data_IF_824287805448
#
_entry.id   IF_824287805448
#
_cell.length_a   1.000
_cell.length_b   1.000
_cell.length_c   1.000
_cell.angle_alpha   90.00
_cell.angle_beta   90.00
_cell.angle_gamma   90.00
#
_symmetry.space_group_name_H-M   'P 1'
#
loop_
_entity.id
_entity.type
_entity.pdbx_description
1 polymer ?
#
# COMPACT_ATOMS: atom_id res chain seq x y z
N UNK A 1 -67.24 -30.22 -38.74
CA UNK A 1 -68.20 -29.07 -38.41
C UNK A 1 -67.60 -28.04 -38.28
N UNK A 2 -68.24 -27.19 -38.81
CA UNK A 2 -67.73 -25.95 -38.85
C UNK A 2 -68.41 -24.93 -37.61
N UNK A 3 -67.99 -23.47 -38.35
CA UNK A 3 -68.79 -22.12 -37.68
C UNK A 3 -68.78 -21.50 -36.48
N UNK A 4 -68.37 -20.01 -36.52
CA UNK A 4 -68.74 -19.00 -37.31
C UNK A 4 -67.95 -18.04 -36.32
N UNK A 5 -67.95 -17.21 -37.50
CA UNK A 5 -67.62 -15.72 -37.28
C UNK A 5 -69.55 -15.32 -37.08
N UNK A 6 -68.88 -13.72 -36.85
CA UNK A 6 -68.40 -12.49 -37.60
C UNK A 6 -68.23 -10.66 -36.97
N UNK A 7 -67.59 -10.20 -37.97
CA UNK A 7 -67.36 -8.51 -38.45
C UNK A 7 -68.27 -7.81 -37.48
N UNK A 8 -68.25 -6.11 -36.88
CA UNK A 8 -67.99 -5.43 -38.31
C UNK A 8 -67.49 -4.28 -37.74
N UNK A 9 -67.43 -2.94 -38.09
CA UNK A 9 -67.07 -1.99 -38.43
C UNK A 9 -66.93 -0.59 -37.40
N UNK A 10 -66.00 0.37 -37.64
CA UNK A 10 -65.89 1.12 -37.02
C UNK A 10 -67.25 2.19 -36.96
N UNK A 11 -67.83 2.97 -35.88
CA UNK A 11 -68.28 4.35 -35.88
C UNK A 11 -67.74 5.55 -35.00
N UNK A 12 -67.60 6.62 -35.23
CA UNK A 12 -67.05 7.73 -34.60
C UNK A 12 -68.28 7.99 -34.22
N UNK A 13 -68.77 8.10 -32.71
CA UNK A 13 -69.96 9.02 -32.61
C UNK A 13 -69.57 9.75 -30.73
N UNK A 14 -69.56 11.01 -31.21
CA UNK A 14 -69.54 12.42 -30.16
C UNK A 14 -70.69 12.39 -29.03
N UNK A 15 -70.34 11.70 -28.11
CA UNK A 15 -71.26 12.51 -26.43
C UNK A 15 -70.76 12.89 -25.86
N UNK A 16 -70.79 13.74 -25.67
CA UNK A 16 -70.61 15.11 -24.60
C UNK A 16 -71.49 15.12 -22.99
N UNK A 17 -70.72 14.38 -21.96
CA UNK A 17 -71.24 14.84 -20.65
C UNK A 17 -69.79 15.49 -20.10
N UNK A 18 -70.44 16.69 -19.38
CA UNK A 18 -69.53 17.44 -18.38
C UNK A 18 -69.66 16.77 -16.78
N UNK A 19 -68.87 17.39 -15.82
CA UNK A 19 -68.75 18.41 -14.64
C UNK A 19 -68.33 16.58 -13.84
N UNK A 20 -67.44 16.31 -12.71
CA UNK A 20 -67.10 17.08 -12.21
C UNK A 20 -65.01 17.41 -12.22
N UNK A 21 -64.91 18.48 -11.63
CA UNK A 21 -63.46 18.81 -11.51
C UNK A 21 -63.27 18.91 -9.58
N UNK A 22 -62.49 18.31 -9.37
CA UNK A 22 -62.04 18.48 -7.98
C UNK A 22 -60.82 18.86 -8.27
N UNK A 23 -60.45 20.01 -8.13
CA UNK A 23 -59.26 20.82 -7.95
C UNK A 23 -58.94 20.44 -6.91
N UNK A 24 -58.87 19.73 -6.43
CA UNK A 24 -56.91 19.25 -5.39
C UNK A 24 -56.11 20.57 -5.30
N UNK A 25 -56.03 21.15 -4.14
CA UNK A 25 -54.72 22.20 -4.13
C UNK A 25 -53.27 21.29 -3.72
N UNK A 26 -52.61 21.18 -4.81
CA UNK A 26 -51.65 20.48 -4.61
C UNK A 26 -50.32 21.49 -3.82
N UNK A 27 -50.51 21.45 -2.55
CA UNK A 27 -49.38 22.23 -2.26
C UNK A 27 -47.97 21.46 -3.30
N UNK A 28 -47.22 22.21 -4.19
CA UNK A 28 -46.19 22.02 -4.98
C UNK A 28 -45.46 22.55 -3.46
N UNK A 29 -45.10 21.65 -2.10
CA UNK A 29 -44.03 22.38 -1.72
C UNK A 29 -42.34 22.65 -2.18
N UNK A 30 -42.52 23.68 -2.30
CA UNK A 30 -40.85 23.37 -3.06
C UNK A 30 -39.87 23.55 -2.01
N UNK A 31 -39.00 22.33 -2.28
CA UNK A 31 -38.25 21.78 -1.49
C UNK A 31 -37.12 23.08 -2.18
N UNK A 32 -36.99 23.56 -1.53
CA UNK A 32 -35.62 25.10 -1.72
C UNK A 32 -34.50 24.36 -1.46
N UNK A 33 -33.53 24.78 -2.21
CA UNK A 33 -32.25 23.51 -2.15
C UNK A 33 -32.09 24.40 -0.61
N UNK A 34 -31.81 23.41 0.29
CA UNK A 34 -31.19 24.18 1.59
C UNK A 34 -29.91 25.16 1.18
N UNK A 35 -29.57 25.93 1.33
CA UNK A 35 -28.22 26.52 0.75
C UNK A 35 -27.32 25.85 2.28
N UNK A 36 -26.17 25.31 1.88
CA UNK A 36 -25.44 24.39 3.02
C UNK A 36 -24.75 25.73 3.98
N UNK A 37 -25.63 26.08 5.05
CA UNK A 37 -24.92 27.49 6.23
C UNK A 37 -23.70 26.98 6.39
N UNK A 38 -23.05 28.17 6.36
CA UNK A 38 -21.70 28.27 7.40
C UNK A 38 -21.62 28.78 8.90
N UNK A 39 -21.02 27.98 9.29
CA UNK A 39 -21.16 28.48 10.77
C UNK A 39 -19.54 28.55 11.44
N UNK A 40 -18.96 30.05 11.64
CA UNK A 40 -17.75 30.19 12.29
C UNK A 40 -17.41 29.79 13.92
N UNK A 41 -16.89 28.66 14.48
CA UNK A 41 -16.87 28.33 15.78
C UNK A 41 -15.28 28.71 16.16
N UNK A 42 -15.06 30.06 17.42
CA UNK A 42 -14.04 29.70 18.13
C UNK A 42 -13.53 29.16 19.14
N UNK A 43 -11.86 29.59 19.41
CA UNK A 43 -12.08 28.20 20.69
C UNK A 43 -13.12 28.97 21.73
N UNK A 44 -13.29 28.16 22.68
CA UNK A 44 -14.04 28.34 24.06
C UNK A 44 -15.68 27.89 23.51
N UNK A 45 -16.03 28.39 22.42
CA UNK A 45 -17.38 27.43 22.13
C UNK A 45 -17.50 26.24 21.70
N UNK A 46 -19.22 25.84 22.72
CA UNK A 46 -19.50 24.35 22.35
C UNK A 46 -19.64 24.13 20.90
N UNK A 47 -18.13 23.47 20.48
CA UNK A 47 -18.00 22.71 19.31
C UNK A 47 -18.84 21.49 19.05
N UNK A 48 -19.68 20.87 20.04
CA UNK A 48 -20.28 19.68 19.88
C UNK A 48 -21.43 20.05 19.87
N UNK A 49 -22.03 20.83 20.56
CA UNK A 49 -23.43 21.71 20.46
C UNK A 49 -23.41 22.08 19.39
N UNK A 50 -22.62 22.72 18.45
CA UNK A 50 -22.58 23.16 16.78
C UNK A 50 -22.86 22.31 16.13
N UNK A 51 -21.94 20.94 16.11
CA UNK A 51 -21.77 20.21 15.36
C UNK A 51 -23.25 19.42 15.62
N UNK A 52 -24.30 19.01 17.02
CA UNK A 52 -25.02 18.78 17.06
C UNK A 52 -26.73 19.35 16.33
N UNK A 53 -26.40 20.69 16.28
CA UNK A 53 -27.36 21.73 15.94
C UNK A 53 -27.27 22.05 14.67
N UNK A 54 -26.25 21.29 13.52
CA UNK A 54 -26.14 21.97 12.20
C UNK A 54 -26.97 21.04 11.35
N UNK A 55 -27.51 21.91 10.12
CA UNK A 55 -28.12 21.23 9.62
C UNK A 55 -26.77 20.07 8.57
N UNK A 56 -27.94 19.20 7.82
CA UNK A 56 -27.25 18.40 7.01
C UNK A 56 -26.74 18.79 5.50
N UNK A 57 -25.25 19.19 5.07
CA UNK A 57 -24.26 19.82 4.65
C UNK A 57 -24.07 20.87 4.93
N UNK A 58 -24.17 21.70 5.90
CA UNK A 58 -23.58 22.70 7.04
C UNK A 58 -22.05 22.60 7.04
N UNK A 59 -21.10 23.56 6.68
CA UNK A 59 -20.05 24.10 7.39
C UNK A 59 -19.90 24.40 8.49
N UNK A 60 -19.21 23.93 9.40
CA UNK A 60 -18.46 24.13 10.88
C UNK A 60 -16.96 24.71 10.16
N UNK A 61 -17.11 25.85 10.43
CA UNK A 61 -15.48 26.55 10.05
C UNK A 61 -14.63 27.05 11.63
N UNK A 62 -13.54 25.78 12.00
CA UNK A 62 -12.93 26.45 13.39
C UNK A 62 -11.80 27.62 13.12
N UNK A 63 -12.04 28.54 13.71
CA UNK A 63 -11.10 29.64 13.65
C UNK A 63 -9.57 29.18 14.72
N UNK A 64 -8.44 29.57 14.10
CA UNK A 64 -7.15 29.37 14.61
C UNK A 64 -7.82 29.43 16.64
N UNK A 65 -6.82 28.55 16.82
CA UNK A 65 -7.27 28.12 18.48
C UNK A 65 -7.23 26.16 18.66
N UNK A 66 -7.59 26.09 20.55
CA UNK A 66 -7.65 25.10 20.58
C UNK A 66 -8.84 24.52 20.87
N UNK A 67 -9.51 23.40 20.02
CA UNK A 67 -10.87 23.00 20.81
C UNK A 67 -10.73 21.44 21.52
N UNK A 68 -11.80 21.33 22.31
CA UNK A 68 -11.41 20.21 23.59
C UNK A 68 -12.51 19.11 22.74
N UNK A 69 -11.84 18.19 22.47
CA UNK A 69 -12.63 16.45 21.85
C UNK A 69 -12.49 16.12 23.58
N UNK A 70 -13.35 14.40 22.86
CA UNK A 70 -13.60 13.94 21.44
C UNK A 70 -14.62 14.75 20.61
N UNK A 71 -14.65 14.61 19.81
CA UNK A 71 -15.86 14.95 19.11
C UNK A 71 -16.71 14.00 18.29
N UNK A 72 -18.04 13.97 17.88
CA UNK A 72 -18.86 12.93 16.73
C UNK A 72 -19.51 13.92 15.93
N UNK A 73 -19.34 13.11 15.14
CA UNK A 73 -20.27 13.71 13.50
C UNK A 73 -21.19 12.82 13.10
N UNK A 74 -22.45 12.66 14.00
CA UNK A 74 -23.43 12.77 13.20
C UNK A 74 -24.51 12.42 12.54
N UNK A 75 -24.21 13.79 11.54
CA UNK A 75 -25.05 14.56 10.62
C UNK A 75 -24.03 14.56 9.75
N UNK A 76 -23.92 14.63 8.01
CA UNK A 76 -23.66 14.93 7.12
C UNK A 76 -22.98 16.45 7.17
N UNK A 77 -21.81 16.65 8.00
CA UNK A 77 -21.30 18.12 7.70
C UNK A 77 -20.12 18.15 6.61
N UNK A 78 -19.11 19.67 7.04
CA UNK A 78 -17.57 19.71 6.73
C UNK A 78 -17.28 20.21 8.31
N UNK A 79 -16.16 19.54 8.70
CA UNK A 79 -15.90 20.15 9.96
C UNK A 79 -14.41 20.85 9.36
N UNK A 80 -14.35 22.02 9.41
CA UNK A 80 -13.43 22.49 8.42
C UNK A 80 -11.93 23.62 9.46
N UNK A 81 -10.88 23.32 9.41
CA UNK A 81 -10.08 24.22 10.56
C UNK A 81 -9.54 25.11 9.45
N UNK A 82 -9.56 26.36 10.02
CA UNK A 82 -8.42 27.73 9.36
C UNK A 82 -7.23 27.16 10.34
N UNK A 83 -5.88 27.58 9.19
CA UNK A 83 -4.73 27.66 9.80
C UNK A 83 -4.42 27.77 11.60
N UNK A 84 -3.83 26.56 12.05
CA UNK A 84 -3.85 26.79 13.99
C UNK A 84 -4.89 26.25 14.66
N UNK A 85 -6.11 25.72 13.43
CA UNK A 85 -7.07 25.53 14.44
C UNK A 85 -6.71 23.72 14.70
N UNK A 86 -6.69 23.65 16.20
CA UNK A 86 -5.89 22.17 16.61
C UNK A 86 -7.43 21.33 17.88
N UNK A 87 -8.11 20.17 17.33
CA UNK A 87 -8.91 19.38 18.05
C UNK A 87 -7.81 18.43 18.88
N UNK A 88 -8.38 18.54 20.25
CA UNK A 88 -7.50 17.93 21.02
C UNK A 88 -8.17 16.53 22.03
N UNK A 89 -8.33 15.21 21.74
CA UNK A 89 -9.03 14.18 22.44
C UNK A 89 -8.66 13.95 23.80
N UNK A 90 -7.58 15.29 24.37
CA UNK A 90 -7.62 14.91 25.79
C UNK A 90 -7.13 12.98 26.77
N UNK A 91 -6.15 12.94 25.45
CA UNK A 91 -5.46 11.12 25.96
C UNK A 91 -7.16 10.19 25.98
N UNK A 92 -7.93 10.69 25.34
CA UNK A 92 -9.03 9.63 25.62
C UNK A 92 -10.33 9.68 24.18
N UNK A 93 -10.30 8.13 23.87
CA UNK A 93 -11.08 7.78 23.00
C UNK A 93 -10.52 7.95 21.83
N UNK A 94 -11.61 8.11 20.77
CA UNK A 94 -10.79 8.96 19.49
C UNK A 94 -11.06 10.10 19.41
N UNK A 95 -9.90 11.28 18.47
CA UNK A 95 -10.41 12.52 18.98
C UNK A 95 -12.10 12.86 18.04
N UNK A 96 -11.49 12.84 16.97
CA UNK A 96 -12.91 12.96 16.39
C UNK A 96 -13.68 11.42 15.88
N UNK A 97 -14.79 11.33 15.68
CA UNK A 97 -15.58 9.99 14.97
C UNK A 97 -16.20 10.41 14.14
N UNK A 98 -16.41 9.98 12.98
CA UNK A 98 -17.32 10.48 12.00
C UNK A 98 -18.27 9.05 11.94
N UNK A 99 -19.39 9.57 11.78
CA UNK A 99 -20.81 8.20 11.71
C UNK A 99 -21.44 8.39 10.66
N UNK A 100 -21.91 9.77 10.11
CA UNK A 100 -22.76 10.08 9.00
C UNK A 100 -21.88 9.86 7.50
N UNK A 101 -23.04 9.78 6.68
CA UNK A 101 -21.87 9.31 5.07
C UNK A 101 -22.00 10.62 4.71
N UNK A 102 -20.90 10.90 3.80
CA UNK A 102 -20.45 11.95 2.71
C UNK A 102 -19.85 13.04 3.62
N UNK A 103 -19.84 12.80 5.56
CA UNK A 103 -18.75 13.98 6.31
C UNK A 103 -17.68 14.32 5.43
N UNK A 104 -17.23 15.37 6.12
CA UNK A 104 -15.83 15.61 5.52
C UNK A 104 -15.27 16.36 6.93
N UNK A 105 -13.78 15.91 6.83
CA UNK A 105 -12.76 16.26 8.28
C UNK A 105 -11.84 16.85 7.44
N UNK A 106 -11.41 18.53 7.28
CA UNK A 106 -10.43 19.52 6.84
C UNK A 106 -9.47 19.95 7.35
N UNK A 107 -8.68 20.45 7.01
CA UNK A 107 -7.79 21.70 7.57
C UNK A 107 -7.14 21.90 8.95
N UNK A 108 -7.27 20.57 9.73
CA UNK A 108 -7.19 20.83 11.30
C UNK A 108 -5.80 20.09 11.63
N UNK A 109 -5.35 20.81 12.73
CA UNK A 109 -4.52 19.93 13.93
C UNK A 109 -5.28 18.77 14.21
N UNK A 110 -4.81 17.74 14.81
CA UNK A 110 -5.70 16.46 15.24
C UNK A 110 -4.46 15.92 16.42
N UNK A 111 -4.71 15.78 17.24
CA UNK A 111 -3.71 15.22 18.66
C UNK A 111 -4.67 14.62 19.63
N UNK A 112 -4.03 14.11 20.81
CA UNK A 112 -4.35 13.87 21.85
C UNK A 112 -5.25 12.56 21.84
N UNK A 113 -5.28 11.63 21.09
CA UNK A 113 -5.87 10.26 20.57
C UNK A 113 -6.42 9.78 22.54
N UNK A 114 -6.92 8.42 22.50
CA UNK A 114 -6.49 7.68 23.70
C UNK A 114 -5.59 6.64 23.20
N UNK A 115 -5.20 5.98 24.01
CA UNK A 115 -3.91 4.73 24.06
C UNK A 115 -4.08 3.30 23.98
N UNK A 116 -5.67 2.88 24.43
CA UNK A 116 -6.17 1.97 24.09
C UNK A 116 -6.31 1.10 22.57
N UNK A 117 -4.85 -0.11 22.18
CA UNK A 117 -5.29 -0.37 20.60
C UNK A 117 -6.84 -1.29 20.44
N UNK A 118 -7.53 -2.08 21.46
CA UNK A 118 -7.94 -2.75 21.40
C UNK A 118 -9.69 -2.19 20.88
N UNK A 119 -9.77 -0.84 21.48
CA UNK A 119 -10.57 0.40 21.51
C UNK A 119 -10.39 1.22 20.16
N UNK A 120 -9.57 0.86 19.21
CA UNK A 120 -8.91 1.51 17.76
C UNK A 120 -9.03 3.01 18.31
N UNK A 121 -8.34 3.40 19.35
CA UNK A 121 -8.51 4.96 19.39
C UNK A 121 -7.41 5.88 18.68
N UNK A 122 -8.12 6.49 17.83
CA UNK A 122 -7.44 7.32 16.60
C UNK A 122 -7.70 8.94 16.99
N UNK A 123 -6.88 9.25 15.56
CA UNK A 123 -7.41 10.57 16.18
C UNK A 123 -8.46 11.00 15.25
N UNK A 124 -8.18 10.14 13.74
CA UNK A 124 -10.07 10.22 13.35
C UNK A 124 -9.98 8.97 12.84
N UNK A 125 -11.62 8.65 13.47
CA UNK A 125 -12.46 7.52 13.50
C UNK A 125 -13.36 7.85 12.43
N UNK A 126 -12.98 6.65 11.40
CA UNK A 126 -14.68 6.87 10.41
C UNK A 126 -14.96 5.30 10.63
N UNK A 127 -16.62 5.60 10.93
CA UNK A 127 -16.89 4.48 11.30
C UNK A 127 -17.57 3.69 10.13
N UNK A 128 -18.60 2.33 10.38
CA UNK A 128 -18.85 1.75 9.32
C UNK A 128 -20.11 2.29 8.80
N UNK A 129 -20.70 3.76 8.84
CA UNK A 129 -22.12 4.02 8.58
C UNK A 129 -21.46 5.30 7.51
N UNK A 130 -20.72 5.51 8.37
CA UNK A 130 -19.87 6.82 7.45
C UNK A 130 -19.00 6.88 5.62
N UNK A 131 -20.36 6.00 5.08
CA UNK A 131 -19.60 6.01 3.74
C UNK A 131 -19.31 7.30 2.66
N UNK A 132 -18.43 6.93 2.25
CA UNK A 132 -18.00 7.93 1.38
C UNK A 132 -17.39 9.10 2.15
N UNK A 133 -17.15 9.23 3.48
CA UNK A 133 -16.32 10.40 4.40
C UNK A 133 -15.10 11.07 3.34
N UNK A 134 -14.74 11.79 3.53
CA UNK A 134 -13.76 12.61 3.41
C UNK A 134 -12.64 13.27 4.76
N UNK A 135 -11.68 12.28 4.94
CA UNK A 135 -10.63 12.89 5.57
C UNK A 135 -9.42 13.92 5.01
N UNK A 136 -9.04 15.19 4.95
CA UNK A 136 -8.33 15.68 4.10
C UNK A 136 -7.56 17.13 4.45
N UNK A 137 -6.12 17.19 4.14
CA UNK A 137 -5.47 18.19 4.31
C UNK A 137 -5.22 18.07 6.36
N UNK A 138 -5.24 17.12 6.86
CA UNK A 138 -5.24 17.33 8.32
C UNK A 138 -3.67 16.99 8.54
N UNK A 139 -3.67 17.61 9.53
CA UNK A 139 -2.60 17.01 10.52
C UNK A 139 -2.35 16.36 11.87
N UNK A 140 -2.15 15.30 11.64
CA UNK A 140 -2.43 14.02 12.77
C UNK A 140 -0.93 13.66 13.75
N UNK A 141 -1.09 14.35 14.79
CA UNK A 141 0.51 14.41 15.66
C UNK A 141 0.13 13.30 16.72
N UNK A 142 0.45 12.66 17.10
CA UNK A 142 1.39 11.40 18.57
C UNK A 142 -0.20 10.69 18.52
N UNK A 143 -0.88 10.57 17.85
CA UNK A 143 -1.66 9.34 18.27
C UNK A 143 -1.77 8.44 17.56
N UNK A 144 -2.55 7.41 18.46
CA UNK A 144 -2.33 6.13 18.45
C UNK A 144 -2.58 5.40 17.03
N UNK A 145 -3.61 5.88 17.11
CA UNK A 145 -3.77 5.37 15.14
C UNK A 145 -3.90 6.75 14.60
N UNK A 146 -3.38 6.95 13.33
CA UNK A 146 -3.61 8.38 12.30
C UNK A 146 -5.20 8.54 12.21
N UNK A 147 -5.45 8.18 11.04
CA UNK A 147 -6.96 7.87 10.67
C UNK A 147 -7.30 6.10 10.70
N UNK A 148 -8.59 5.63 10.83
CA UNK A 148 -9.07 4.62 10.77
C UNK A 148 -10.63 4.84 9.84
N UNK A 149 -10.13 3.54 8.99
CA UNK A 149 -11.31 3.88 8.24
C UNK A 149 -12.08 2.29 8.64
N UNK A 150 -13.28 2.01 9.37
CA UNK A 150 -13.50 0.98 9.91
C UNK A 150 -14.76 0.97 8.87
N UNK A 151 -14.68 -0.31 8.12
CA UNK A 151 -16.01 -0.27 7.53
C UNK A 151 -16.60 0.85 6.40
N UNK A 152 -16.02 1.88 6.46
CA UNK A 152 -16.59 3.05 6.03
C UNK A 152 -16.24 2.77 4.51
N UNK A 153 -17.58 2.55 3.83
CA UNK A 153 -17.06 2.12 2.26
C UNK A 153 -16.69 3.59 1.20
N UNK A 154 -15.64 3.60 0.23
CA UNK A 154 -15.75 4.46 -0.73
C UNK A 154 -15.25 5.50 -0.04
N UNK A 155 -14.42 6.07 1.36
CA UNK A 155 -14.43 6.75 2.40
C UNK A 155 -12.91 7.20 1.37
N UNK A 156 -12.46 8.03 1.90
CA UNK A 156 -11.26 8.91 1.00
C UNK A 156 -10.03 9.43 2.08
N UNK A 157 -9.27 8.49 2.63
CA UNK A 157 -8.11 9.99 3.59
C UNK A 157 -6.93 10.51 2.34
N UNK A 158 -7.10 11.61 1.81
CA UNK A 158 -6.05 12.04 1.12
C UNK A 158 -5.43 13.66 1.85
N UNK A 159 -4.14 13.57 0.79
CA UNK A 159 -3.10 14.92 1.40
C UNK A 159 -3.01 15.41 3.18
N UNK A 160 -3.33 14.21 3.71
CA UNK A 160 -3.08 14.18 5.48
C UNK A 160 -1.47 14.07 5.79
N UNK A 161 -0.91 14.64 6.78
CA UNK A 161 0.47 14.33 7.06
C UNK A 161 0.06 13.87 8.55
N UNK A 162 0.43 12.00 8.58
CA UNK A 162 0.74 11.83 10.08
C UNK A 162 1.68 11.38 10.53
N UNK A 163 2.11 12.16 11.96
CA UNK A 163 3.34 11.78 12.54
C UNK A 163 2.88 10.84 13.59
N UNK A 164 3.01 9.70 13.79
CA UNK A 164 2.86 8.62 14.51
C UNK A 164 3.60 8.80 16.09
N UNK A 165 3.12 7.92 17.14
CA UNK A 165 3.85 8.29 18.51
C UNK A 165 5.17 7.70 18.07
N UNK A 166 5.76 8.29 19.10
CA UNK A 166 7.62 7.78 19.50
C UNK A 166 7.93 7.64 20.53
N UNK A 167 8.97 7.11 21.25
CA UNK A 167 9.16 7.37 22.66
C UNK A 167 8.74 6.14 23.21
N UNK A 168 7.58 5.24 22.40
CA UNK A 168 7.42 3.77 22.74
C UNK A 168 7.43 2.67 21.90
N UNK A 169 7.61 1.25 22.18
CA UNK A 169 7.57 -0.18 21.17
C UNK A 169 6.92 0.28 20.38
N UNK A 170 7.34 -0.18 19.60
CA UNK A 170 6.97 -0.04 17.87
C UNK A 170 4.58 -1.24 18.00
N UNK A 171 5.29 -2.42 19.00
CA UNK A 171 4.15 -2.88 19.26
C UNK A 171 2.52 -2.83 19.98
N UNK A 172 2.82 -1.19 21.09
CA UNK A 172 2.19 -1.14 21.30
C UNK A 172 1.67 0.85 20.59
N UNK A 173 2.14 1.14 19.03
CA UNK A 173 1.48 2.08 18.35
C UNK A 173 0.62 1.47 17.27
N UNK A 174 -0.23 2.03 16.54
CA UNK A 174 -1.23 2.36 15.79
C UNK A 174 -0.05 2.23 14.38
N UNK A 175 -0.57 2.27 13.27
CA UNK A 175 -0.61 2.48 12.19
C UNK A 175 -0.88 3.62 11.05
N UNK A 176 -0.48 4.78 10.41
CA UNK A 176 -1.06 5.78 10.30
C UNK A 176 -2.52 5.90 9.53
N UNK A 177 -2.48 4.98 8.65
CA UNK A 177 -3.43 5.06 8.44
C UNK A 177 -4.36 3.50 8.12
N UNK A 178 -4.89 3.01 8.84
CA UNK A 178 -5.77 1.77 9.19
C UNK A 178 -7.20 1.79 8.45
N UNK A 179 -7.25 0.69 7.53
CA UNK A 179 -8.57 -0.18 7.05
C UNK A 179 -8.55 -0.98 7.36
N UNK A 180 -10.19 -1.46 7.88
CA UNK A 180 -10.80 -2.53 8.20
C UNK A 180 -12.11 -2.74 7.52
N UNK A 181 -12.50 -3.60 6.04
CA UNK A 181 -13.50 -3.45 5.94
C UNK A 181 -14.40 -2.76 5.31
N UNK A 182 -13.37 -1.95 5.04
CA UNK A 182 -13.77 -0.78 3.90
C UNK A 182 -14.16 -0.75 2.88
N UNK A 183 -14.73 -1.06 1.36
CA UNK A 183 -14.35 -1.50 0.26
C UNK A 183 -14.47 -0.45 -0.49
N UNK A 184 -13.76 -0.49 -1.85
CA UNK A 184 -13.30 1.11 -2.11
C UNK A 184 -12.81 2.05 -1.87
N UNK A 185 -12.35 2.03 -0.26
CA UNK A 185 -11.63 3.08 0.34
C UNK A 185 -10.69 3.38 -0.09
N UNK A 186 -9.79 4.66 -0.24
CA UNK A 186 -8.49 5.33 -1.29
C UNK A 186 -7.90 5.90 -0.23
N UNK A 187 -6.85 5.82 -0.51
CA UNK A 187 -5.41 6.58 0.57
C UNK A 187 -4.49 7.44 -0.15
N UNK A 188 -5.03 8.26 -0.29
CA UNK A 188 -4.32 9.49 -2.03
C UNK A 188 -3.11 10.51 -1.51
N UNK A 189 -2.39 10.56 -1.43
CA UNK A 189 -1.21 11.64 -1.75
C UNK A 189 -0.74 11.73 -0.15
N UNK A 190 -0.83 10.93 0.60
CA UNK A 190 -0.46 11.56 2.45
C UNK A 190 0.86 11.10 2.70
N UNK A 191 1.60 12.27 3.68
CA UNK A 191 3.01 11.72 4.37
C UNK A 191 2.76 10.92 5.63
N UNK A 192 2.92 10.03 5.55
CA UNK A 192 3.52 8.94 7.42
C UNK A 192 4.53 8.73 7.74
N UNK A 193 4.61 9.50 8.99
CA UNK A 193 6.06 9.19 9.55
C UNK A 193 5.50 8.17 11.09
N UNK A 194 6.55 7.52 11.08
CA UNK A 194 6.88 7.00 12.55
C UNK A 194 5.32 6.48 13.00
N UNK A 195 5.18 5.29 14.09
CA UNK A 195 4.28 3.95 14.43
C UNK A 195 4.44 2.98 13.97
N UNK A 196 3.30 2.35 13.83
CA UNK A 196 3.94 1.01 13.59
C UNK A 196 3.90 0.99 11.50
N UNK A 197 2.90 0.88 10.85
CA UNK A 197 2.78 0.89 9.57
C UNK A 197 2.29 2.19 9.14
N UNK A 198 2.87 2.48 7.67
CA UNK A 198 2.13 3.37 7.13
C UNK A 198 0.89 3.31 6.58
N UNK A 199 0.32 2.05 5.67
CA UNK A 199 -1.19 1.86 5.44
C UNK A 199 -1.42 0.50 5.78
N UNK A 200 -2.03 -0.16 6.85
CA UNK A 200 -2.61 -1.12 7.21
C UNK A 200 -3.63 -1.31 6.67
N UNK A 201 -4.27 -2.80 6.19
CA UNK A 201 -5.34 -3.10 5.58
C UNK A 201 -5.65 -4.12 5.60
N UNK A 202 -6.63 -4.84 6.72
CA UNK A 202 -7.49 -6.26 6.67
C UNK A 202 -8.69 -6.24 6.09
N UNK A 203 -8.77 -7.10 5.34
CA UNK A 203 -10.32 -8.10 4.86
C UNK A 203 -11.31 -6.77 4.03
N UNK A 204 -10.78 -6.61 3.18
CA UNK A 204 -11.06 -5.37 2.46
C UNK A 204 -11.37 -5.87 1.19
N UNK A 205 -11.64 -4.72 0.05
CA UNK A 205 -11.48 -4.82 -1.50
C UNK A 205 -11.27 -4.02 -2.53
N UNK A 206 -11.34 -3.39 -3.65
CA UNK A 206 -11.55 -2.46 -4.44
C UNK A 206 -10.60 -1.20 -4.15
N UNK A 207 -9.70 -1.18 -3.16
CA UNK A 207 -9.23 -0.31 -2.55
C UNK A 207 -7.73 0.50 -3.23
N UNK A 208 -7.43 1.44 -3.32
CA UNK A 208 -6.62 2.16 -4.43
C UNK A 208 -5.77 3.08 -3.03
N UNK A 209 -4.59 2.73 -2.88
CA UNK A 209 -3.62 3.40 -2.37
C UNK A 209 -2.19 4.08 -3.27
N UNK A 210 -2.29 5.95 -3.11
CA UNK A 210 -1.82 5.82 -4.69
C UNK A 210 -0.79 7.56 -4.16
N UNK A 211 0.10 7.65 -4.57
CA UNK A 211 0.68 8.59 -4.03
C UNK A 211 1.42 9.13 -2.78
N UNK A 212 1.80 7.64 -2.16
CA UNK A 212 1.55 8.10 -0.46
C UNK A 212 3.14 8.01 -0.43
N UNK A 213 3.92 9.38 0.41
CA UNK A 213 5.24 8.93 1.14
C UNK A 213 5.25 8.31 2.20
N UNK A 214 6.06 6.89 2.76
CA UNK A 214 5.74 6.50 3.95
C UNK A 214 7.10 6.40 4.34
N UNK A 215 7.65 6.85 5.79
CA UNK A 215 9.12 6.75 5.90
C UNK A 215 9.32 6.73 7.87
N UNK A 216 10.27 5.66 8.15
CA UNK A 216 10.51 5.64 9.11
C UNK A 216 9.72 4.20 9.81
N UNK A 217 8.83 3.75 9.23
CA UNK A 217 7.79 2.70 10.25
C UNK A 217 7.90 1.11 9.25
N UNK A 218 7.35 0.52 10.35
CA UNK A 218 8.00 -0.87 10.09
C UNK A 218 7.87 -1.39 8.45
N UNK A 219 6.15 -1.48 8.35
CA UNK A 219 5.47 -1.66 7.29
C UNK A 219 5.36 -0.30 6.12
N UNK A 220 5.54 -0.14 5.10
CA UNK A 220 5.02 1.02 4.32
C UNK A 220 3.84 1.18 4.22
N UNK A 221 3.40 -0.01 3.15
CA UNK A 221 1.94 -0.67 2.74
C UNK A 221 1.78 -2.09 3.58
N UNK A 222 0.92 -2.59 4.34
CA UNK A 222 0.96 -3.89 4.80
C UNK A 222 -0.69 -4.34 4.64
N UNK A 223 -0.74 -5.16 3.28
CA UNK A 223 -1.99 -6.16 2.94
C UNK A 223 -2.42 -7.09 3.54
N UNK A 224 -3.26 -7.30 4.37
CA UNK A 224 -3.67 -8.36 4.68
C UNK A 224 -5.35 -8.80 3.83
N UNK A 225 -5.62 -9.87 3.76
CA UNK A 225 -6.51 -10.32 2.85
C UNK A 225 -7.52 -8.97 2.64
N UNK A 226 -7.23 -8.80 0.69
CA UNK A 226 -7.49 -6.92 0.64
C UNK A 226 -7.00 -7.40 -0.93
N UNK A 227 -8.74 -7.72 -1.37
CA UNK A 227 -8.68 -8.56 -2.77
C UNK A 227 -8.38 -7.04 -3.62
N UNK A 228 -8.66 -7.91 -5.35
CA UNK A 228 -9.08 -6.75 -6.36
C UNK A 228 -8.62 -5.24 -6.01
N UNK A 229 -7.40 -5.03 -5.27
CA UNK A 229 -7.54 -3.67 -5.07
C UNK A 229 -5.42 -3.37 -6.00
N UNK A 230 -5.50 -1.65 -5.57
CA UNK A 230 -4.69 -1.25 -6.79
C UNK A 230 -3.60 -0.61 -5.23
N UNK A 231 -2.25 -0.39 -5.34
CA UNK A 231 -0.59 0.12 -4.59
C UNK A 231 -0.14 0.56 -6.15
N UNK A 232 -0.49 1.67 -6.10
CA UNK A 232 0.68 2.71 -7.14
C UNK A 232 1.25 4.10 -7.19
N UNK A 233 2.13 4.32 -7.66
CA UNK A 233 3.12 5.43 -7.62
C UNK A 233 3.58 6.06 -5.53
N UNK A 234 3.26 4.87 -5.08
CA UNK A 234 4.14 5.19 -3.79
C UNK A 234 5.44 5.13 -3.94
N UNK A 235 5.83 6.16 -2.65
CA UNK A 235 6.71 6.07 -1.92
C UNK A 235 7.20 5.49 -0.79
N UNK A 236 8.13 4.50 -0.13
CA UNK A 236 8.62 3.77 0.52
C UNK A 236 10.16 4.06 1.20
N UNK A 237 10.25 4.63 1.95
CA UNK A 237 12.21 5.15 2.26
C UNK A 237 11.82 4.72 3.46
N UNK A 238 13.34 4.69 3.83
CA UNK A 238 13.99 4.12 5.12
C UNK A 238 12.51 3.53 6.11
N UNK A 239 12.75 2.41 5.37
CA UNK A 239 11.11 1.59 6.70
C UNK A 239 11.82 0.27 6.90
N UNK A 240 11.15 -0.67 7.98
CA UNK A 240 11.78 -2.12 7.92
C UNK A 240 11.47 -2.81 6.56
N UNK A 241 10.04 -2.77 6.08
CA UNK A 241 9.66 -3.56 4.56
C UNK A 241 9.07 -2.37 3.49
N UNK A 242 8.88 -2.11 2.53
CA UNK A 242 8.52 -1.36 1.83
C UNK A 242 7.11 -2.08 1.86
N UNK A 243 7.04 -2.48 1.04
CA UNK A 243 5.75 -3.40 0.38
C UNK A 243 5.20 -4.49 0.63
N UNK A 244 4.85 -4.79 1.67
CA UNK A 244 4.18 -6.34 1.97
C UNK A 244 2.67 -6.52 1.90
N UNK A 245 3.09 -7.35 1.06
CA UNK A 245 1.52 -7.75 0.36
C UNK A 245 1.51 -8.90 0.78
N UNK A 246 0.49 -9.73 1.43
CA UNK A 246 -0.25 -10.76 2.24
C UNK A 246 -1.65 -10.93 2.70
N UNK A 247 -1.62 -12.34 1.25
CA UNK A 247 -2.70 -13.38 1.71
C UNK A 247 -3.90 -12.42 1.30
N UNK A 248 -3.67 -11.76 -0.04
CA UNK A 248 -4.22 -11.45 -1.09
C UNK A 248 -4.08 -11.45 -2.24
N UNK A 249 -4.99 -10.99 -3.44
CA UNK A 249 -5.51 -11.42 -4.77
C UNK A 249 -5.69 -10.81 -5.59
N UNK A 250 -5.17 -10.95 -7.58
CA UNK A 250 -5.57 -9.85 -8.35
C UNK A 250 -5.17 -8.20 -7.23
N UNK A 251 -4.39 -7.78 -7.29
CA UNK A 251 -3.49 -6.67 -6.73
C UNK A 251 -2.86 -6.28 -8.11
N UNK A 252 -3.19 -4.89 -8.17
CA UNK A 252 -2.06 -3.87 -9.31
C UNK A 252 -1.09 -3.32 -8.57
N UNK A 253 -0.27 -3.73 -8.59
CA UNK A 253 1.22 -3.72 -7.70
C UNK A 253 2.17 -2.53 -9.22
N UNK A 254 1.42 -1.03 -8.98
CA UNK A 254 2.48 -0.24 -9.99
C UNK A 254 3.44 0.92 -9.96
N UNK A 255 4.51 0.91 -10.45
CA UNK A 255 5.57 2.17 -10.58
C UNK A 255 5.43 2.64 -9.22
N UNK A 256 5.70 1.76 -8.20
CA UNK A 256 6.28 2.10 -6.34
C UNK A 256 7.94 2.05 -6.85
N UNK A 257 7.88 2.97 -5.68
CA UNK A 257 9.44 3.01 -4.99
C UNK A 257 9.93 2.38 -4.01
N UNK A 258 10.55 1.61 -3.69
CA UNK A 258 11.11 1.47 -2.67
C UNK A 258 12.11 1.35 -1.86
N UNK A 259 13.49 2.83 -1.63
CA UNK A 259 14.26 3.02 -1.55
C UNK A 259 15.16 3.25 -0.17
N UNK A 260 16.24 2.42 0.55
CA UNK A 260 16.94 2.31 1.53
C UNK A 260 15.97 1.32 2.59
N UNK A 261 14.68 0.54 2.31
CA UNK A 261 14.32 -0.32 3.32
C UNK A 261 14.99 -1.24 3.58
N UNK A 262 14.91 -1.77 4.94
CA UNK A 262 15.87 -2.68 5.93
C UNK A 262 16.17 -3.86 5.28
N UNK A 263 14.80 -4.74 5.78
CA UNK A 263 14.85 -6.09 5.12
C UNK A 263 14.54 -6.71 3.28
N UNK A 264 12.79 -6.01 3.49
CA UNK A 264 12.68 -6.15 2.15
C UNK A 264 11.64 -5.53 1.27
N UNK A 265 12.30 -4.72 0.17
CA UNK A 265 11.74 -4.11 -1.01
C UNK A 265 10.15 -4.44 -0.85
N UNK A 266 10.02 -5.54 -1.52
CA UNK A 266 8.60 -5.50 -1.97
C UNK A 266 8.58 -7.21 -0.92
N UNK A 267 7.46 -7.30 -0.59
CA UNK A 267 7.44 -8.87 0.11
C UNK A 267 6.20 -9.18 -0.38
N UNK A 268 6.14 -10.36 -1.12
CA UNK A 268 4.49 -11.12 -1.40
C UNK A 268 4.34 -12.40 -0.90
N UNK A 269 3.92 -12.97 -0.47
CA UNK A 269 3.42 -13.86 0.71
C UNK A 269 1.78 -14.17 0.81
N UNK A 270 1.11 -15.76 0.08
CA UNK A 270 0.12 -15.76 -0.61
C UNK A 270 -0.39 -14.77 -1.51
N UNK A 271 0.62 -13.82 -1.99
CA UNK A 271 -0.40 -12.86 -2.93
C UNK A 271 -0.17 -13.39 -4.56
N UNK A 272 -1.37 -13.76 -5.09
CA UNK A 272 -1.79 -14.54 -6.04
C UNK A 272 -2.69 -13.49 -7.63
N UNK A 273 -2.20 -13.88 -8.83
CA UNK A 273 -2.64 -13.51 -9.95
C UNK A 273 -2.82 -12.21 -9.71
N UNK A 274 -1.64 -11.83 -9.69
CA UNK A 274 -1.56 -10.13 -9.45
C UNK A 274 -0.44 -9.91 -10.23
N UNK A 275 -0.55 -8.22 -10.99
CA UNK A 275 0.28 -7.39 -12.12
C UNK A 275 1.48 -6.61 -11.40
N UNK A 276 2.55 -6.86 -11.59
CA UNK A 276 3.46 -6.54 -10.99
C UNK A 276 4.38 -5.91 -11.85
N UNK A 277 4.03 -4.58 -11.98
CA UNK A 277 4.56 -3.26 -13.23
C UNK A 277 5.39 -2.17 -12.68
N UNK A 278 6.63 -1.55 -13.19
CA UNK A 278 7.27 -0.40 -13.08
C UNK A 278 7.29 0.09 -12.11
N UNK A 279 7.66 -1.14 -11.43
CA UNK A 279 7.87 -0.76 -9.68
C UNK A 279 9.87 -0.70 -9.82
N UNK A 280 10.36 -0.09 -8.83
CA UNK A 280 11.64 0.22 -8.69
C UNK A 280 12.06 -0.22 -7.01
N UNK A 281 13.10 -0.91 -6.73
CA UNK A 281 13.57 -1.43 -5.13
C UNK A 281 15.09 -1.12 -5.49
N UNK A 282 15.19 0.15 -4.65
CA UNK A 282 16.84 1.09 -4.65
C UNK A 282 17.53 0.60 -3.81
N UNK A 283 18.80 -0.57 -3.70
CA UNK A 283 19.29 -0.98 -2.36
C UNK A 283 20.68 0.09 -2.42
N UNK A 284 20.95 0.22 -0.88
CA UNK A 284 22.13 0.72 -0.78
C UNK A 284 22.75 0.17 0.69
N UNK A 285 23.67 0.48 1.32
CA UNK A 285 24.70 0.49 2.25
C UNK A 285 23.79 1.57 3.51
N UNK A 286 23.35 0.47 4.25
CA UNK A 286 22.71 1.12 5.69
C UNK A 286 23.32 1.17 6.66
N UNK A 287 23.07 1.61 7.48
CA UNK A 287 23.96 1.87 9.46
C UNK A 287 23.48 0.75 10.16
N UNK A 288 23.85 -0.92 10.29
CA UNK A 288 24.11 -1.15 11.14
C UNK A 288 23.40 -1.38 12.63
N UNK A 289 23.06 -0.01 13.02
CA UNK A 289 21.98 0.71 13.65
C UNK A 289 20.77 0.29 13.53
N UNK A 290 20.30 0.17 12.19
CA UNK A 290 19.15 -0.05 11.89
C UNK A 290 18.88 -1.96 12.04
N UNK A 291 19.57 -2.56 12.52
CA UNK A 291 19.10 -4.10 12.91
C UNK A 291 19.34 -3.96 14.43
N UNK A 292 19.64 -3.38 15.26
CA UNK A 292 19.87 -3.60 16.48
C UNK A 292 18.65 -2.81 17.46
N UNK A 293 17.99 -1.69 16.60
CA UNK A 293 17.14 -1.43 17.59
C UNK A 293 15.72 -2.36 17.69
N UNK A 294 15.72 -2.54 18.93
CA UNK A 294 14.74 -3.77 19.23
C UNK A 294 13.12 -3.49 19.23
N UNK A 295 12.38 -2.78 18.47
CA UNK A 295 11.16 -1.88 17.73
C UNK A 295 11.21 -0.71 18.53
N UNK A 296 12.43 -0.26 19.24
CA UNK A 296 11.94 1.10 19.57
C UNK A 296 12.30 2.06 18.76
N UNK A 297 11.59 2.75 18.48
CA UNK A 297 11.61 4.23 17.58
C UNK A 297 12.34 5.00 18.23
N UNK A 298 13.95 5.13 18.26
CA UNK A 298 14.64 6.53 18.57
C UNK A 298 13.79 7.67 18.50
N UNK A 299 14.59 8.90 19.54
CA UNK A 299 13.95 9.58 20.29
C UNK A 299 14.25 10.77 19.11
N UNK A 300 13.93 12.14 18.90
CA UNK A 300 14.14 12.89 17.97
C UNK A 300 15.78 13.54 18.33
N UNK A 301 16.33 13.83 17.65
CA UNK A 301 17.85 14.51 18.20
C UNK A 301 17.24 15.42 18.81
N UNK A 302 17.97 15.44 19.93
CA UNK A 302 17.88 16.71 21.03
C UNK A 302 17.30 15.85 22.58
N UNK A 303 16.11 15.10 22.25
CA UNK A 303 15.67 14.00 23.91
C UNK A 303 16.37 13.20 24.11
N UNK A 304 16.95 12.99 25.64
CA UNK A 304 17.79 12.22 26.05
C UNK A 304 16.82 10.67 25.87
N UNK A 305 18.01 9.75 24.76
CA UNK A 305 17.83 8.53 24.58
C UNK A 305 17.39 7.58 26.18
N UNK A 306 16.44 6.45 25.90
CA UNK A 306 15.98 5.79 26.81
C UNK A 306 17.82 5.00 27.60
N UNK A 307 17.50 5.14 28.94
CA UNK A 307 19.37 4.69 29.06
C UNK A 307 19.78 3.56 29.32
N UNK A 308 19.22 2.69 28.58
CA UNK A 308 19.45 1.33 28.43
C UNK A 308 20.11 0.81 26.70
N UNK A 309 19.59 1.09 25.71
CA UNK A 309 19.72 0.99 24.46
C UNK A 309 20.71 1.11 23.54
N UNK A 310 22.11 1.71 23.85
CA UNK A 310 23.05 1.97 23.01
C UNK A 310 24.50 0.67 23.10
N UNK A 311 23.92 -0.03 22.69
CA UNK A 311 25.20 -0.81 21.87
C UNK A 311 25.59 0.02 20.85
N UNK A 312 26.94 0.24 20.70
CA UNK A 312 27.24 1.33 19.75
C UNK A 312 27.75 -0.14 18.91
N UNK A 313 27.21 0.22 17.05
CA UNK A 313 27.46 -0.42 16.61
C UNK A 313 29.08 -0.62 15.77
N UNK A 314 29.75 -1.49 15.87
CA UNK A 314 31.29 -1.55 15.18
C UNK A 314 31.03 -0.77 13.80
N UNK A 315 31.92 0.34 14.00
CA UNK A 315 32.43 1.11 12.82
C UNK A 315 32.93 0.10 11.62
N UNK A 316 31.89 0.38 10.51
CA UNK A 316 32.12 -0.99 9.26
C UNK A 316 31.47 -1.85 9.53
N UNK A 317 30.40 -2.25 9.85
CA UNK A 317 29.62 -3.37 10.19
C UNK A 317 28.02 -2.85 9.31
N UNK A 318 27.91 -2.01 8.63
CA UNK A 318 27.28 -1.74 7.64
C UNK A 318 26.66 -3.07 6.77
N UNK A 319 25.08 -2.59 6.44
CA UNK A 319 24.71 -4.01 5.86
C UNK A 319 23.74 -2.86 4.41
N UNK A 320 24.04 -3.78 3.50
CA UNK A 320 23.27 -3.29 2.33
C UNK A 320 21.93 -4.06 2.71
N UNK A 321 21.06 -2.96 2.51
CA UNK A 321 19.53 -3.20 2.27
C UNK A 321 18.30 -2.68 0.90
N UNK A 322 17.43 -2.95 0.99
CA UNK A 322 16.67 -3.97 1.36
C UNK A 322 17.61 -5.49 1.59
N UNK A 323 17.52 -6.51 2.36
CA UNK A 323 18.45 -7.38 2.12
C UNK A 323 17.93 -8.36 0.97
N UNK A 324 16.62 -8.13 0.49
CA UNK A 324 15.71 -8.71 -0.49
C UNK A 324 14.92 -7.66 -1.10
N UNK A 325 15.48 -7.46 -2.27
CA UNK A 325 14.90 -6.25 -2.96
C UNK A 325 13.68 -6.97 -3.32
N UNK A 326 12.96 -8.22 -3.49
CA UNK A 326 11.85 -9.10 -3.58
C UNK A 326 11.89 -10.35 -2.79
N UNK A 327 11.09 -10.14 -2.25
CA UNK A 327 10.63 -11.78 -1.71
C UNK A 327 9.38 -12.24 -1.80
N UNK A 328 9.48 -13.44 -2.50
CA UNK A 328 8.16 -14.71 -3.09
C UNK A 328 8.03 -15.81 -2.47
N UNK A 329 7.25 -15.40 -1.87
CA UNK A 329 6.62 -16.43 -1.18
C UNK A 329 5.22 -17.40 -0.97
N UNK A 330 4.89 -18.36 -1.44
CA UNK A 330 3.83 -19.34 -1.55
C UNK A 330 3.06 -18.15 -2.59
N UNK A 331 3.47 -17.40 -3.75
CA UNK A 331 2.56 -16.14 -4.59
C UNK A 331 2.89 -16.68 -5.71
N UNK A 332 1.74 -17.33 -6.65
CA UNK A 332 1.33 -17.71 -7.43
C UNK A 332 0.91 -17.01 -8.80
N UNK A 333 0.88 -16.92 -10.13
CA UNK A 333 0.33 -16.82 -11.14
C UNK A 333 0.36 -15.43 -11.27
N UNK A 334 1.40 -14.59 -11.09
CA UNK A 334 2.11 -13.13 -10.62
C UNK A 334 2.65 -13.16 -12.48
N UNK A 335 2.18 -11.88 -12.71
CA UNK A 335 3.09 -11.29 -14.04
C UNK A 335 3.87 -10.33 -13.31
N UNK A 336 5.18 -10.15 -13.90
CA UNK A 336 5.97 -9.34 -13.29
C UNK A 336 6.79 -8.56 -14.32
N UNK A 337 6.93 -7.12 -14.99
CA UNK A 337 6.80 -6.97 -16.04
C UNK A 337 7.88 -5.31 -15.89
N UNK A 338 9.01 -5.07 -16.51
CA UNK A 338 9.13 -3.90 -16.74
C UNK A 338 9.19 -3.31 -14.61
N UNK A 339 10.28 -3.97 -14.53
CA UNK A 339 10.20 -3.78 -12.55
C UNK A 339 11.97 -3.47 -12.92
N UNK A 340 11.98 -2.98 -11.63
CA UNK A 340 13.90 -2.57 -11.40
C UNK A 340 14.20 -2.50 -10.34
N UNK A 341 15.01 -4.07 -9.93
CA UNK A 341 15.57 -4.38 -8.21
C UNK A 341 17.10 -4.01 -8.62
N UNK A 342 17.40 -3.19 -7.95
CA UNK A 342 18.85 -2.76 -7.97
C UNK A 342 19.87 -2.17 -6.94
N UNK A 343 21.01 -3.04 -6.36
CA UNK A 343 21.76 -2.85 -5.38
C UNK A 343 21.35 -3.53 -4.03
N UNK A 344 20.71 -4.34 -4.07
CA UNK A 344 19.93 -5.55 -2.77
C UNK A 344 20.72 -6.47 -2.47
N UNK A 345 21.23 -6.88 -1.70
CA UNK A 345 21.88 -7.91 -1.05
C UNK A 345 21.06 -9.35 -1.77
N UNK A 346 19.87 -9.61 -2.04
CA UNK A 346 19.57 -10.43 -3.38
C UNK A 346 18.30 -9.45 -4.24
N UNK A 347 18.72 -9.26 -5.14
CA UNK A 347 17.70 -9.75 -6.07
C UNK A 347 15.98 -9.56 -6.00
N UNK A 348 15.86 -11.36 -6.63
CA UNK A 348 14.67 -11.37 -5.82
C UNK A 348 14.86 -13.03 -5.06
N UNK A 349 14.56 -13.27 -3.80
CA UNK A 349 14.34 -14.58 -3.48
C UNK A 349 12.84 -15.30 -4.04
N UNK A 350 12.88 -16.25 -3.84
CA UNK A 350 11.91 -17.15 -4.84
C UNK A 350 11.87 -18.50 -4.10
N UNK A 351 10.59 -18.66 -3.29
CA UNK A 351 10.48 -20.09 -2.66
C UNK A 351 9.05 -20.40 -2.18
N UNK A 352 9.01 -21.53 -1.41
CA UNK A 352 7.85 -22.07 -0.97
C UNK A 352 6.91 -22.72 -2.25
N UNK A 353 7.21 -23.29 -3.21
CA UNK A 353 6.12 -23.16 -4.16
C UNK A 353 5.32 -22.65 -4.64
N UNK A 354 5.95 -20.90 -5.00
CA UNK A 354 5.50 -20.05 -5.57
C UNK A 354 4.84 -20.44 -7.55
N UNK A 355 4.41 -20.82 -7.90
CA UNK A 355 3.91 -21.66 -9.22
C UNK A 355 3.25 -20.37 -10.24
N UNK A 356 3.60 -20.64 -11.20
CA UNK A 356 3.28 -19.77 -12.85
C UNK A 356 3.26 -18.21 -12.86
N UNK A 357 4.00 -17.69 -11.91
CA UNK A 357 4.64 -16.71 -12.12
C UNK A 357 5.38 -16.67 -13.26
N UNK A 358 5.18 -15.28 -14.16
CA UNK A 358 5.41 -15.14 -15.05
C UNK A 358 6.66 -13.37 -14.88
N UNK A 359 8.12 -13.60 -15.19
CA UNK A 359 9.53 -13.13 -15.10
C UNK A 359 9.25 -12.60 -16.30
N UNK A 360 9.10 -11.30 -17.01
CA UNK A 360 10.28 -10.95 -18.41
C UNK A 360 9.68 -9.42 -18.52
N UNK A 361 10.80 -8.42 -18.82
CA UNK A 361 11.43 -7.64 -18.87
C UNK A 361 11.52 -7.08 -17.86
N UNK A 362 12.30 -7.48 -16.67
CA UNK A 362 12.61 -6.96 -15.72
C UNK A 362 13.90 -6.78 -15.95
N UNK A 363 14.32 -5.25 -14.85
CA UNK A 363 16.22 -5.52 -14.71
C UNK A 363 16.82 -5.92 -13.38
N UNK A 364 17.65 -6.71 -13.20
CA UNK A 364 18.33 -7.15 -12.09
C UNK A 364 19.33 -6.36 -12.30
N UNK A 365 19.73 -5.81 -11.64
CA UNK A 365 21.34 -4.22 -11.66
C UNK A 365 22.01 -4.57 -10.19
N UNK A 366 23.26 -4.66 -10.05
CA UNK A 366 24.60 -4.88 -9.06
C UNK A 366 24.12 -5.42 -7.99
N UNK A 367 23.17 -6.02 -8.23
CA UNK A 367 22.82 -7.11 -6.71
C UNK A 367 23.79 -7.93 -6.58
N UNK A 368 24.32 -8.45 -5.14
CA UNK A 368 24.84 -9.37 -4.80
C UNK A 368 24.67 -10.99 -4.94
N UNK A 369 23.51 -10.72 -4.92
CA UNK A 369 23.05 -12.55 -5.47
C UNK A 369 21.45 -12.12 -6.32
N UNK A 370 21.84 -11.96 -7.64
CA UNK A 370 20.64 -12.02 -8.44
C UNK A 370 19.32 -12.58 -8.37
N UNK A 371 19.33 -13.79 -8.07
CA UNK A 371 18.25 -14.76 -7.54
C UNK A 371 18.86 -16.09 -6.82
N UNK A 372 18.09 -15.91 -5.83
CA UNK A 372 17.86 -17.20 -4.50
C UNK A 372 17.06 -18.42 -5.19
N UNK A 373 16.65 -19.19 -6.01
CA UNK A 373 15.46 -20.16 -6.34
C UNK A 373 15.61 -21.25 -5.44
N UNK A 374 14.49 -21.31 -4.82
CA UNK A 374 14.39 -22.96 -3.55
C UNK A 374 13.17 -23.38 -4.12
N UNK A 375 13.65 -24.46 -5.05
CA UNK A 375 12.88 -25.42 -5.64
C UNK A 375 13.51 -26.36 -6.41
N UNK A 376 12.34 -27.44 -7.12
CA UNK A 376 13.38 -28.53 -8.26
C UNK A 376 12.54 -27.93 -9.26
N UNK A 377 12.61 -27.45 -9.72
CA UNK A 377 11.50 -27.10 -11.41
C UNK A 377 12.36 -26.26 -12.16
N UNK A 378 12.33 -26.68 -13.20
CA UNK A 378 12.84 -25.48 -14.27
C UNK A 378 12.17 -24.32 -14.76
N UNK A 379 12.33 -23.17 -14.37
CA UNK A 379 11.50 -22.34 -14.53
C UNK A 379 12.41 -21.25 -15.81
N UNK A 380 12.12 -20.98 -16.91
CA UNK A 380 12.28 -20.23 -17.93
C UNK A 380 11.37 -18.71 -17.73
N UNK A 381 12.71 -17.79 -17.30
CA UNK A 381 11.74 -16.37 -16.87
C UNK A 381 12.28 -15.35 -18.17
N UNK A 382 11.54 -16.28 -19.24
CA UNK A 382 11.05 -15.52 -20.42
C UNK A 382 9.89 -15.54 -20.79
N UNK A 383 9.26 -14.69 -21.66
CA UNK A 383 7.84 -14.34 -22.21
C UNK A 383 7.68 -14.36 -23.98
N UNK A 384 7.30 -15.22 -24.69
CA UNK A 384 7.78 -14.75 -25.99
C UNK A 384 8.25 -13.96 -26.67
N UNK A 385 9.61 -14.41 -26.16
CA UNK A 385 10.67 -14.46 -26.72
C UNK A 385 11.50 -13.07 -26.09
N UNK A 386 10.86 -12.68 -25.00
CA UNK A 386 11.57 -11.53 -24.12
C UNK A 386 11.66 -12.06 -22.78
N UNK A 387 13.19 -11.76 -22.64
CA UNK A 387 13.33 -12.19 -21.26
C UNK A 387 13.77 -10.88 -20.27
N UNK A 388 14.63 -10.77 -19.65
CA UNK A 388 15.18 -9.88 -18.09
C UNK A 388 16.42 -9.32 -18.66
N UNK A 389 16.33 -7.91 -18.16
CA UNK A 389 18.05 -7.78 -18.13
C UNK A 389 19.02 -7.87 -16.72
N UNK A 390 20.34 -8.73 -16.83
CA UNK A 390 20.88 -9.10 -15.88
C UNK A 390 22.39 -8.20 -15.86
N UNK A 391 22.76 -6.95 -15.14
CA UNK A 391 23.92 -6.95 -15.14
C UNK A 391 25.27 -7.39 -14.97
N UNK A 392 25.64 -8.42 -14.52
CA UNK A 392 26.32 -9.61 -14.27
C UNK A 392 26.32 -10.78 -15.51
N UNK A 393 25.38 -10.57 -16.99
CA UNK A 393 25.60 -11.75 -17.42
C UNK A 393 26.46 -10.93 -18.69
N UNK A 394 27.88 -11.97 -18.83
CA UNK A 394 28.58 -11.75 -19.87
C UNK A 394 28.48 -11.80 -21.38
N UNK A 395 26.86 -12.57 -21.19
CA UNK A 395 27.00 -12.35 -22.93
C UNK A 395 27.10 -11.68 -24.29
N UNK A 396 26.93 -11.94 -25.53
CA UNK A 396 27.12 -11.30 -26.43
C UNK A 396 25.99 -11.14 -27.28
N UNK A 397 25.66 -9.73 -28.34
CA UNK A 397 24.53 -9.85 -28.97
C UNK A 397 25.36 -9.41 -30.12
N UNK A 398 25.57 -10.67 -31.39
CA UNK A 398 26.44 -10.64 -32.30
C UNK A 398 25.54 -9.95 -33.68
N UNK A 399 24.49 -10.87 -33.51
CA UNK A 399 23.22 -9.99 -34.37
C UNK A 399 22.77 -8.73 -34.63
N UNK A 400 22.49 -8.06 -33.31
CA UNK A 400 21.98 -6.64 -32.86
C UNK A 400 20.97 -6.54 -33.00
N UNK A 401 19.79 -7.38 -32.08
CA UNK A 401 18.57 -7.52 -32.51
C UNK A 401 18.41 -7.25 -30.43
N UNK A 402 18.88 -7.11 -29.77
CA UNK A 402 19.11 -6.52 -28.39
C UNK A 402 18.80 -7.94 -27.16
N UNK A 403 18.83 -8.94 -27.71
CA UNK A 403 18.84 -10.13 -26.90
C UNK A 403 20.34 -10.70 -27.22
N UNK A 404 20.40 -11.80 -25.82
CA UNK A 404 21.48 -12.15 -25.47
C UNK A 404 21.81 -13.56 -26.72
N UNK A 405 22.94 -13.62 -27.48
CA UNK A 405 23.02 -14.57 -28.32
C UNK A 405 22.69 -16.19 -27.40
N UNK A 406 23.21 -16.39 -25.97
CA UNK A 406 23.19 -17.23 -24.81
C UNK A 406 22.27 -16.42 -23.93
N UNK A 407 21.22 -17.93 -23.31
CA UNK A 407 20.44 -18.34 -22.19
C UNK A 407 21.72 -17.84 -20.83
N UNK A 408 20.97 -16.90 -20.25
CA UNK A 408 21.48 -16.76 -18.76
C UNK A 408 20.95 -17.98 -17.95
N UNK A 409 21.82 -17.91 -16.65
CA UNK A 409 21.47 -18.76 -15.57
C UNK A 409 22.00 -18.13 -14.09
N UNK A 410 21.13 -17.27 -13.48
CA UNK A 410 21.41 -16.76 -12.54
C UNK A 410 21.69 -17.73 -11.65
N UNK A 411 21.40 -18.92 -11.22
CA UNK A 411 21.46 -19.70 -10.09
C UNK A 411 22.11 -21.79 -10.47
N UNK A 412 23.13 -21.45 -9.64
CA UNK A 412 23.16 -23.82 -10.35
C UNK A 412 23.88 -24.33 -9.18
N UNK A 413 23.75 -25.53 -9.35
CA UNK A 413 24.07 -26.52 -8.24
C UNK A 413 24.93 -26.14 -7.18
N UNK A 414 25.51 -25.68 -7.79
CA UNK A 414 27.06 -24.96 -6.49
C UNK A 414 26.26 -24.41 -5.65
N UNK A 415 25.21 -23.16 -6.62
CA UNK A 415 24.94 -22.18 -5.27
C UNK A 415 23.82 -22.86 -4.40
N UNK A 416 23.48 -23.82 -4.43
CA UNK A 416 22.58 -24.71 -4.03
C UNK A 416 23.21 -25.15 -2.71
N UNK A 417 24.62 -25.98 -3.23
CA UNK A 417 25.26 -26.29 -2.10
C UNK A 417 25.62 -25.48 -1.05
N UNK A 418 26.70 -24.07 -1.39
CA UNK A 418 27.12 -23.03 -0.54
C UNK A 418 25.50 -22.28 -0.15
N UNK A 419 24.39 -22.16 -0.35
CA UNK A 419 23.43 -21.84 0.55
C UNK A 419 23.22 -23.22 1.53
N UNK A 420 23.10 -24.50 1.54
CA UNK A 420 23.02 -25.45 2.06
C UNK A 420 24.38 -25.71 3.34
N UNK A 421 25.56 -25.63 2.75
CA UNK A 421 26.64 -25.24 3.68
C UNK A 421 27.44 -24.02 3.30
N UNK A 422 27.11 -23.20 3.56
CA UNK A 422 28.12 -21.18 3.98
C UNK A 422 29.29 -21.85 3.99
N UNK A 423 29.62 -22.76 4.76
CA UNK A 423 31.13 -23.25 4.94
C UNK A 423 31.75 -23.45 4.20
N UNK A 424 31.25 -23.91 2.95
CA UNK A 424 31.81 -24.11 1.44
C UNK A 424 32.57 -22.79 0.86
N UNK A 425 31.80 -21.60 0.87
CA UNK A 425 32.04 -20.56 0.53
C UNK A 425 33.68 -20.41 0.29
N UNK A 426 34.80 -21.27 1.02
CA UNK A 426 36.19 -21.06 0.74
C UNK A 426 36.33 -21.82 -0.32
N UNK A 427 35.50 -22.91 -1.36
CA UNK A 427 36.33 -23.70 -1.89
C UNK A 427 35.28 -23.26 -3.71
N UNK A 428 34.36 -21.85 -3.38
CA UNK A 428 34.18 -21.22 -5.04
C UNK A 428 34.66 -21.35 -5.86
N UNK A 429 36.21 -20.80 -5.43
CA UNK A 429 37.78 -20.54 -6.62
C UNK A 429 38.03 -22.01 -6.68
N UNK A 430 37.74 -23.11 -6.42
CA UNK A 430 38.85 -24.31 -6.59
C UNK A 430 38.17 -24.94 -7.89
N UNK A 431 39.51 -25.69 -8.65
CA UNK A 431 39.11 -25.88 -9.67
C UNK A 431 38.15 -27.34 -10.11
N UNK A 432 37.55 -28.04 -8.53
CA UNK A 432 36.41 -29.08 -8.08
C UNK A 432 35.12 -28.23 -8.82
N UNK A 433 34.90 -26.93 -8.28
CA UNK A 433 34.23 -25.55 -8.10
C UNK A 433 33.62 -25.48 -9.60
N UNK A 434 35.34 -24.94 -10.43
CA UNK A 434 34.85 -24.68 -11.62
C UNK A 434 34.69 -25.98 -12.88
N UNK A 435 34.99 -27.16 -12.04
CA UNK A 435 34.76 -28.28 -13.30
C UNK A 435 33.06 -28.64 -13.41
N UNK A 436 32.69 -29.02 -11.99
CA UNK A 436 31.51 -29.04 -11.93
C UNK A 436 31.33 -28.02 -12.56
N UNK A 437 30.85 -27.04 -12.56
CA UNK A 437 30.10 -25.75 -13.44
C UNK A 437 30.21 -25.69 -15.22
N UNK A 438 31.37 -26.07 -15.43
CA UNK A 438 31.85 -26.55 -16.87
C UNK A 438 31.12 -27.66 -17.28
N UNK A 439 30.88 -28.76 -16.64
CA UNK A 439 30.41 -30.21 -16.52
C UNK A 439 28.41 -29.78 -16.31
N UNK A 440 27.76 -28.87 -15.53
CA UNK A 440 26.51 -28.33 -15.63
C UNK A 440 26.53 -27.76 -16.88
N UNK A 441 26.97 -26.96 -17.42
CA UNK A 441 27.01 -26.40 -18.83
C UNK A 441 27.00 -27.55 -20.02
N UNK A 442 27.81 -28.51 -20.10
CA UNK A 442 27.38 -29.36 -20.85
C UNK A 442 26.50 -30.12 -20.76
N UNK A 443 26.00 -30.36 -19.45
CA UNK A 443 24.97 -31.77 -19.13
C UNK A 443 23.91 -31.24 -18.71
N UNK A 444 23.07 -30.03 -18.87
CA UNK A 444 22.08 -29.19 -18.41
C UNK A 444 20.60 -30.55 -17.91
N UNK A 445 20.73 -31.37 -18.33
CA UNK A 445 19.34 -32.38 -17.97
C UNK A 445 19.59 -32.73 -16.33
N UNK A 446 21.09 -32.99 -16.05
CA UNK A 446 21.43 -33.57 -14.59
C UNK A 446 21.03 -32.22 -13.42
N UNK A 447 20.64 -31.37 -13.64
CA UNK A 447 20.42 -30.17 -12.92
C UNK A 447 19.08 -30.64 -12.20
N UNK A 448 18.84 -30.33 -10.82
CA UNK A 448 17.94 -30.48 -9.76
C UNK A 448 17.44 -29.10 -9.76
N UNK A 449 16.36 -29.03 -11.08
CA UNK A 449 15.85 -27.26 -11.67
C UNK A 449 15.98 -26.31 -11.47
N UNK A 450 15.56 -25.06 -11.87
CA UNK A 450 16.71 -23.33 -11.94
C UNK A 450 15.85 -22.89 -12.65
N UNK A 451 16.33 -21.45 -12.24
CA UNK A 451 15.77 -20.39 -13.36
C UNK A 451 16.85 -20.38 -14.37
N UNK A 452 16.28 -19.80 -15.91
CA UNK A 452 17.01 -20.01 -16.75
C UNK A 452 16.16 -18.76 -17.74
N UNK A 453 17.34 -17.67 -18.14
CA UNK A 453 16.43 -17.20 -19.26
C UNK A 453 16.69 -17.32 -20.47
N UNK A 454 15.64 -17.63 -21.37
CA UNK A 454 16.16 -17.90 -22.65
C UNK A 454 16.70 -16.46 -23.46
N UNK A 455 15.81 -15.45 -23.15
CA UNK A 455 16.10 -14.57 -24.40
C UNK A 455 16.65 -13.56 -23.45
N UNK A 456 17.64 -12.88 -22.60
CA UNK A 456 18.18 -11.92 -21.65
C UNK A 456 18.49 -10.38 -22.33
N UNK A 457 17.89 -9.75 -21.70
CA UNK A 457 18.09 -8.25 -22.80
C UNK A 457 19.32 -7.72 -22.20
N UNK A 458 20.18 -7.10 -23.66
CA UNK A 458 21.26 -6.58 -23.71
C UNK A 458 21.01 -5.03 -23.22
N UNK A 459 20.16 -4.44 -22.74
CA UNK A 459 19.95 -3.62 -22.11
C UNK A 459 18.72 -3.14 -21.10
N UNK A 460 18.35 -2.97 -20.08
CA UNK A 460 17.38 -2.74 -19.08
C UNK A 460 16.47 -1.84 -20.09
N UNK A 461 15.59 -2.22 -19.04
CA UNK A 461 14.74 -1.62 -19.84
C UNK A 461 14.34 -0.13 -19.76
N UNK A 462 14.21 0.82 -20.16
CA UNK A 462 13.84 1.92 -20.54
C UNK A 462 12.74 2.66 -20.04
N UNK A 463 12.05 3.18 -18.96
CA UNK A 463 11.19 3.92 -18.38
C UNK A 463 10.95 4.77 -19.45
N UNK A 464 10.32 5.20 -20.63
CA UNK A 464 9.85 6.14 -20.79
C UNK A 464 9.28 7.15 -19.71
N UNK A 465 9.70 8.20 -19.47
CA UNK A 465 9.53 9.38 -18.72
C UNK A 465 8.29 9.55 -19.29
N UNK A 466 7.31 9.72 -17.92
CA UNK A 466 5.76 10.49 -18.10
C UNK A 466 5.60 11.78 -19.03
#
# INVERSE_FOLDING_TARGET
MPRLRPTSRLTFRSGWMRLAMRIGLGVCGAVSPALAGETLVRPGDDLQAALSSAAEGDTLRLAPGRYTGPLVLDRRVTLEGAPGAVVDGQGRGNTITVNAPGSTVRGLEVIGSGGNLYDLNSGIFVSQTATGALVENNVLTGNLFGIYLHGAADSVARGNTVTGKRGVRMAETGSGVSIWNAPGAKVLDNVIRYGRDGIYTNASKRNVFHGNLMEHVRFAVHYMYTDDSEVSGNISRDNSVGFALMYTKRLKVLDNLSEGDRDHGLLMNYTNNSTVSGNRVLGRLLPASRWMDAGVQAAEPGMAAPVDTVETADPGSDRIGPEKCVFIYNANRNRFTDNRFEGCNIGIHFTAGSEGNAMSGNAFIGNRTQVKYVGTRDLDWSVDGRGNFWSDNPAFDLDGDGIADSPYRPNDLVDVVLWTAPQAKILVNSPAVQTIRWAQTQFPALLPGGVVDSHPLMQPPRKERP
#
